data_IF_723483879689
#
_entry.id   IF_723483879689
#
_cell.length_a   1.000
_cell.length_b   1.000
_cell.length_c   1.000
_cell.angle_alpha   90.00
_cell.angle_beta   90.00
_cell.angle_gamma   90.00
#
_symmetry.space_group_name_H-M   'P 1'
#
loop_
_entity.id
_entity.type
_entity.pdbx_description
1 polymer ?
#
# COMPACT_ATOMS: atom_id res chain seq x y z
N UNK A 1 5.16 10.17 -7.70
CA UNK A 1 4.15 10.12 -6.83
C UNK A 1 3.50 11.08 -5.27
N UNK A 2 3.07 11.99 -5.78
CA UNK A 2 3.05 13.28 -4.92
C UNK A 2 1.90 12.88 -4.06
N UNK A 3 1.66 12.33 -2.86
CA UNK A 3 0.53 12.05 -1.93
C UNK A 3 0.31 13.24 -1.38
N UNK A 4 -1.11 13.86 -1.67
CA UNK A 4 -1.37 14.82 -0.87
C UNK A 4 -1.58 14.25 0.01
N UNK A 5 -1.31 15.49 1.65
CA UNK A 5 -1.94 14.61 2.95
C UNK A 5 -3.02 14.72 2.79
N UNK A 6 -4.37 13.48 2.87
CA UNK A 6 -5.24 13.53 3.49
C UNK A 6 -5.08 13.26 4.71
N UNK A 7 -6.11 14.54 5.35
CA UNK A 7 -5.62 14.74 7.14
C UNK A 7 -6.15 12.90 8.05
N UNK A 8 -5.08 12.53 8.46
CA UNK A 8 -4.77 11.14 8.83
C UNK A 8 -6.27 10.82 9.71
N UNK A 9 -7.20 10.34 9.33
CA UNK A 9 -8.29 9.48 10.30
C UNK A 9 -7.18 8.89 11.28
N UNK A 10 -6.97 9.41 12.00
CA UNK A 10 -6.29 8.19 13.57
C UNK A 10 -7.08 6.69 13.67
N UNK A 11 -8.07 6.71 13.50
CA UNK A 11 -9.10 6.02 13.70
C UNK A 11 -9.13 5.13 12.45
N UNK A 12 -8.57 5.27 11.19
CA UNK A 12 -9.28 4.70 10.32
C UNK A 12 -9.10 2.90 10.00
N UNK A 13 -9.78 2.35 9.65
CA UNK A 13 -9.82 0.88 9.22
C UNK A 13 -8.50 0.38 8.80
N UNK A 14 -7.64 0.89 7.85
CA UNK A 14 -6.33 1.20 7.26
C UNK A 14 -4.86 1.21 8.65
N UNK A 15 -5.42 1.78 9.74
CA UNK A 15 -4.71 1.76 10.93
C UNK A 15 -4.83 0.60 11.90
N UNK A 16 -6.17 0.13 11.76
CA UNK A 16 -6.78 -0.81 12.76
C UNK A 16 -6.18 -2.25 11.89
N UNK A 17 -5.51 -2.30 10.85
CA UNK A 17 -5.17 -3.62 10.37
C UNK A 17 -3.69 -3.63 10.43
N UNK A 18 -3.36 -2.64 10.88
CA UNK A 18 -1.53 -2.46 11.09
C UNK A 18 -1.16 -4.11 12.03
N UNK A 19 -0.67 -4.69 11.86
CA UNK A 19 0.59 -6.30 12.76
C UNK A 19 1.43 -5.53 13.58
N UNK A 20 0.58 -4.57 14.71
CA UNK A 20 1.41 -3.88 15.58
C UNK A 20 2.94 -4.79 16.28
N UNK A 21 2.66 -5.98 16.08
CA UNK A 21 4.05 -6.67 16.81
C UNK A 21 5.43 -6.85 15.63
N UNK A 22 4.87 -6.19 14.49
CA UNK A 22 5.68 -6.58 13.34
C UNK A 22 6.22 -5.11 12.82
N UNK A 23 4.91 -3.91 12.79
CA UNK A 23 5.34 -3.05 11.56
C UNK A 23 4.58 -1.77 12.67
N UNK A 24 5.20 -0.90 12.27
CA UNK A 24 4.86 0.71 12.81
C UNK A 24 4.33 0.98 11.75
N UNK A 25 3.25 2.41 12.36
CA UNK A 25 3.05 3.22 11.00
C UNK A 25 4.12 4.83 11.80
N UNK A 26 4.34 5.78 10.98
CA UNK A 26 5.03 6.65 11.19
C UNK A 26 5.22 7.39 10.19
N UNK A 27 5.45 8.83 10.13
CA UNK A 27 5.78 9.54 8.94
C UNK A 27 7.58 9.35 8.06
N UNK A 28 6.83 9.30 7.08
CA UNK A 28 7.83 9.45 6.02
C UNK A 28 9.26 10.10 5.99
N UNK A 29 10.55 9.57 5.77
CA UNK A 29 11.42 10.83 6.08
C UNK A 29 11.56 11.29 4.45
N UNK A 30 10.99 10.61 3.44
CA UNK A 30 10.27 10.77 1.91
C UNK A 30 9.93 11.91 1.77
N UNK A 31 10.25 13.38 1.11
CA UNK A 31 9.77 15.11 0.78
C UNK A 31 8.24 14.24 0.30
N UNK A 32 7.18 14.82 0.81
CA UNK A 32 5.78 14.82 0.50
C UNK A 32 5.75 13.10 0.28
N UNK A 33 5.61 12.09 1.03
CA UNK A 33 5.63 10.79 1.21
C UNK A 33 4.56 10.36 1.97
N UNK A 34 4.04 11.61 3.31
CA UNK A 34 3.30 11.30 4.10
C UNK A 34 3.64 10.43 4.76
N UNK A 35 2.54 9.07 5.73
CA UNK A 35 3.17 8.17 6.44
C UNK A 35 3.44 6.99 6.04
N UNK A 36 4.61 5.69 6.13
CA UNK A 36 5.09 5.07 5.69
C UNK A 36 5.13 3.86 6.92
N UNK A 37 5.14 2.47 6.32
CA UNK A 37 5.15 1.36 7.26
C UNK A 37 7.07 1.00 7.83
N UNK A 38 7.11 0.75 9.15
CA UNK A 38 8.36 0.25 8.83
C UNK A 38 8.48 -0.57 9.91
N UNK A 39 9.06 -1.13 9.55
CA UNK A 39 9.87 -2.90 10.33
C UNK A 39 10.09 -2.69 11.97
N UNK A 40 8.97 -3.57 13.26
CA UNK A 40 9.41 -2.47 14.63
C UNK A 40 10.53 -3.83 14.78
N UNK A 41 10.83 -5.01 14.02
CA UNK A 41 11.38 -5.85 14.30
C UNK A 41 12.71 -6.38 13.10
N UNK A 42 13.19 -7.50 13.08
CA UNK A 42 13.60 -8.17 11.99
C UNK A 42 12.29 -9.00 11.65
N UNK A 43 12.17 -8.89 10.29
CA UNK A 43 11.05 -9.49 9.61
C UNK A 43 12.38 -10.98 8.62
N UNK A 44 11.47 -12.39 8.74
CA UNK A 44 12.21 -13.16 8.14
C UNK A 44 11.83 -13.46 6.60
N UNK A 45 13.10 -13.67 5.77
CA UNK A 45 13.48 -13.25 4.50
C UNK A 45 11.77 -14.37 3.88
N UNK A 46 11.69 -13.92 2.32
CA UNK A 46 10.27 -14.67 2.21
C UNK A 46 8.99 -14.88 3.02
N UNK A 47 8.81 -13.84 4.12
CA UNK A 47 7.78 -13.26 4.71
C UNK A 47 6.54 -12.76 3.45
N UNK A 48 5.58 -13.27 3.92
CA UNK A 48 4.40 -12.27 2.39
C UNK A 48 3.43 -11.69 3.64
N UNK A 49 2.93 -10.85 3.23
CA UNK A 49 2.12 -9.91 3.86
C UNK A 49 0.99 -9.31 2.57
N UNK A 50 -0.51 -9.74 2.91
CA UNK A 50 -2.04 -9.69 2.46
C UNK A 50 -2.55 -10.15 2.38
N UNK A 51 -3.83 -10.21 1.14
CA UNK A 51 -3.75 -9.00 0.39
C UNK A 51 -3.59 -7.96 0.46
N UNK A 52 -3.45 -7.03 -0.57
CA UNK A 52 -3.96 -5.91 -1.10
C UNK A 52 -4.94 -5.13 -0.45
N UNK A 53 -5.82 -4.46 0.73
CA UNK A 53 -6.70 -4.23 1.02
C UNK A 53 -7.43 -3.05 0.09
N UNK A 54 -8.63 -2.64 -0.31
CA UNK A 54 -9.20 -1.60 -1.66
C UNK A 54 -10.27 -2.34 -2.04
N UNK A 55 -10.78 -1.20 -2.39
CA UNK A 55 -12.43 -1.28 -3.35
C UNK A 55 -11.51 -1.62 -4.84
N UNK A 56 -12.77 -2.96 -5.20
CA UNK A 56 -12.64 -3.18 -6.54
C UNK A 56 -12.86 -2.67 -7.59
N UNK A 57 -12.59 -2.24 -8.23
CA UNK A 57 -12.83 -1.76 -10.06
C UNK A 57 -12.88 -2.91 -11.42
N UNK A 58 -13.93 -3.24 -11.51
CA UNK A 58 -13.89 -4.29 -12.75
C UNK A 58 -13.93 -3.19 -14.11
N UNK A 59 -14.45 -2.41 -14.73
CA UNK A 59 -14.59 -1.79 -15.55
C UNK A 59 -13.10 -0.94 -16.03
N UNK A 60 -12.15 -1.39 -15.91
CA UNK A 60 -10.69 -0.66 -16.23
C UNK A 60 -10.32 0.88 -16.31
N UNK A 61 -11.75 1.24 -15.68
CA UNK A 61 -11.56 2.74 -15.27
C UNK A 61 -11.13 3.30 -14.27
N UNK A 62 -9.85 3.82 -13.87
CA UNK A 62 -9.44 4.29 -12.40
C UNK A 62 -9.32 6.16 -13.29
N UNK A 63 -10.23 6.95 -13.12
CA UNK A 63 -10.41 8.04 -14.02
C UNK A 63 -8.42 8.76 -13.53
N UNK A 64 -7.89 8.78 -12.01
CA UNK A 64 -6.71 9.27 -11.76
C UNK A 64 -6.02 7.92 -10.63
N UNK A 65 -4.68 7.75 -11.42
CA UNK A 65 -3.84 6.85 -10.01
C UNK A 65 -3.88 7.51 -8.85
N UNK A 66 -4.88 6.95 -7.84
CA UNK A 66 -4.65 7.95 -6.44
C UNK A 66 -2.83 7.42 -5.94
N UNK A 67 -2.30 6.37 -6.49
CA UNK A 67 -0.72 6.37 -6.27
C UNK A 67 -1.49 4.77 -5.37
N UNK A 68 -2.50 4.31 -4.64
CA UNK A 68 -2.72 3.62 -3.71
C UNK A 68 -3.42 2.49 -4.74
N UNK A 69 -3.13 2.39 -5.92
CA UNK A 69 -4.17 1.51 -6.50
C UNK A 69 -3.33 0.49 -7.24
N UNK A 70 -3.54 -0.38 -7.25
CA UNK A 70 -3.13 -1.71 -8.11
C UNK A 70 -3.45 -2.33 -9.05
N UNK A 71 -3.07 -2.91 -10.38
CA UNK A 71 -3.06 -3.16 -10.91
C UNK A 71 -3.84 -4.63 -11.50
N UNK A 72 -4.45 -5.60 -11.25
CA UNK A 72 -4.30 -7.29 -11.24
C UNK A 72 -4.48 -7.41 -12.60
N UNK A 73 -3.69 -8.92 -13.31
CA UNK A 73 -4.14 -8.92 -14.63
C UNK A 73 -3.60 -10.27 -14.51
N UNK A 74 -4.36 -10.69 -15.88
CA UNK A 74 -4.47 -12.36 -15.97
C UNK A 74 -3.18 -12.76 -16.35
N UNK A 75 -3.11 -14.17 -16.98
CA UNK A 75 -2.12 -14.91 -17.23
C UNK A 75 -1.69 -14.17 -18.60
N UNK A 76 -2.69 -13.74 -19.47
CA UNK A 76 -2.46 -13.47 -20.47
C UNK A 76 -1.64 -11.93 -20.37
N UNK A 77 -1.55 -11.12 -19.51
CA UNK A 77 -1.28 -9.84 -18.67
C UNK A 77 -2.65 -8.79 -19.65
N UNK A 78 -3.84 -9.26 -19.60
CA UNK A 78 -4.95 -8.43 -20.07
C UNK A 78 -5.54 -7.89 -18.21
N UNK A 79 -5.75 -6.61 -18.37
CA UNK A 79 -6.01 -5.98 -16.94
C UNK A 79 -7.37 -6.69 -16.83
N UNK A 80 -7.50 -7.65 -15.58
CA UNK A 80 -9.05 -7.91 -15.22
C UNK A 80 -9.89 -6.52 -13.80
N UNK A 81 -8.84 -6.28 -13.27
CA UNK A 81 -9.38 -5.39 -12.46
C UNK A 81 -8.20 -4.06 -11.50
N UNK A 82 -8.74 -3.39 -10.97
CA UNK A 82 -8.13 -2.67 -10.01
C UNK A 82 -8.17 -2.82 -8.51
N UNK A 83 -7.36 -2.58 -7.78
CA UNK A 83 -7.78 -2.24 -6.58
C UNK A 83 -7.05 -0.95 -5.99
N UNK A 84 -8.22 -0.12 -5.50
CA UNK A 84 -8.04 0.92 -4.92
C UNK A 84 -8.20 1.31 -3.26
N UNK A 85 -6.86 1.24 -2.88
CA UNK A 85 -6.36 1.67 -1.30
C UNK A 85 -6.72 2.81 -0.77
N UNK A 86 -6.72 4.23 -2.08
CA UNK A 86 -7.02 5.94 -1.62
C UNK A 86 -8.07 5.34 -0.40
N UNK A 87 -8.90 5.50 -0.16
CA UNK A 87 -9.93 5.27 1.11
C UNK A 87 -9.70 4.71 2.51
N UNK A 88 -9.36 4.94 3.25
CA UNK A 88 -8.42 4.54 4.43
C UNK A 88 -9.57 3.43 4.75
N UNK A 89 -10.56 4.08 4.97
CA UNK A 89 -11.90 2.96 6.04
C UNK A 89 -11.93 2.15 4.60
N UNK A 90 -11.51 2.12 3.99
CA UNK A 90 -11.52 1.02 2.80
C UNK A 90 -10.54 0.39 2.25
N UNK A 91 -9.67 0.11 3.04
CA UNK A 91 -8.04 -0.17 2.83
C UNK A 91 -7.35 -0.61 3.91
N UNK A 92 -6.51 -1.03 3.65
CA UNK A 92 -5.58 -2.26 4.78
C UNK A 92 -4.28 -1.34 4.80
N UNK A 93 -3.31 -1.63 5.90
CA UNK A 93 -2.18 -0.94 6.80
C UNK A 93 -1.14 -1.22 5.26
N UNK A 94 -1.13 -2.24 4.11
CA UNK A 94 0.19 -2.05 2.90
C UNK A 94 -0.60 -0.91 2.40
N UNK A 95 -1.32 0.32 2.29
CA UNK A 95 -1.41 1.32 1.89
C UNK A 95 0.13 2.09 2.00
N UNK A 96 -0.06 1.99 3.70
CA UNK A 96 1.39 2.82 3.75
C UNK A 96 2.78 2.03 3.39
N UNK A 97 2.94 1.25 2.26
CA UNK A 97 3.95 0.64 2.10
C UNK A 97 4.71 1.77 0.76
N UNK A 98 5.58 2.62 1.34
CA UNK A 98 6.21 3.55 0.14
C UNK A 98 7.18 2.28 -0.81
N UNK A 99 7.14 3.15 -1.93
CA UNK A 99 7.96 2.66 -3.22
C UNK A 99 9.55 3.19 -2.91
N UNK A 100 10.37 1.84 -2.63
CA UNK A 100 12.04 2.01 -2.50
C UNK A 100 12.30 3.14 -3.38
N UNK A 101 13.58 4.51 -3.29
CA UNK A 101 13.94 4.98 -4.65
C UNK A 101 15.46 4.66 -5.04
N UNK A 102 15.66 3.49 -4.47
CA UNK A 102 16.79 2.91 -4.71
C UNK A 102 16.87 1.62 -4.83
N UNK A 103 17.40 0.63 -5.50
CA UNK A 103 16.42 -1.08 -5.34
C UNK A 103 17.97 -1.60 -3.89
N UNK A 104 18.88 -0.64 -3.56
CA UNK A 104 19.25 -1.27 -1.74
C UNK A 104 18.22 -0.92 -0.96
N UNK A 105 17.40 -0.37 -1.44
CA UNK A 105 16.01 0.17 -0.29
C UNK A 105 15.39 -1.12 -0.14
N UNK A 106 14.88 -1.30 -1.61
CA UNK A 106 13.63 -2.49 -2.15
C UNK A 106 14.05 -3.68 -0.86
N UNK A 107 13.02 -4.23 -0.07
CA UNK A 107 12.93 -5.15 0.81
C UNK A 107 11.84 -5.55 0.63
N UNK A 108 10.66 -5.26 0.05
CA UNK A 108 9.72 -6.16 -0.66
C UNK A 108 9.49 -5.87 -2.25
N UNK A 109 8.97 -7.42 -2.23
CA UNK A 109 8.21 -7.52 -4.11
C UNK A 109 6.56 -7.60 -3.76
N UNK A 110 6.44 -6.68 -4.77
CA UNK A 110 4.63 -6.63 -5.15
C UNK A 110 4.32 -8.13 -6.29
N UNK A 111 3.25 -9.03 -5.95
CA UNK A 111 3.02 -10.06 -6.80
C UNK A 111 1.64 -10.69 -6.71
N UNK A 112 1.59 -10.95 -7.80
CA UNK A 112 -0.26 -12.36 -7.95
C UNK A 112 0.05 -13.31 -7.63
#
# INVERSE_FOLDING_TARGET
>A
MVIYPSLVDVNSYALATVPLDTVYIAKSSLPNAGLEAFAARPIARLSCFGPYGGYKHNNGLIQEASGYAWRVRDESGDIMYYIDGSEPNNSNWLRFVNCPNTFSQQNLIAFV
#
